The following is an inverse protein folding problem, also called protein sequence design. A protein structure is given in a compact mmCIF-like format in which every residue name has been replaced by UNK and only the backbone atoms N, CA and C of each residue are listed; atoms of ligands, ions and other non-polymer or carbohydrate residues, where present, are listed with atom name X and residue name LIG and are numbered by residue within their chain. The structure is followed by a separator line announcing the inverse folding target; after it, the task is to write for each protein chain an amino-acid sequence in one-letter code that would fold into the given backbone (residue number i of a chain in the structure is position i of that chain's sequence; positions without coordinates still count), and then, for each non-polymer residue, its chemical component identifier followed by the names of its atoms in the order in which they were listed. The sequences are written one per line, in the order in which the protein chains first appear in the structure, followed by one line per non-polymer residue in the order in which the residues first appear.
data_IF_907054982172
#
_entry.id   IF_907054982172
#
_cell.length_a   1.000
_cell.length_b   1.000
_cell.length_c   1.000
_cell.angle_alpha   90.00
_cell.angle_beta   90.00
_cell.angle_gamma   90.00
#
_symmetry.space_group_name_H-M   'P 1'
#
loop_
_entity.id
_entity.type
_entity.pdbx_description
1 polymer ?
#
# COMPACT_ATOMS: atom_id res chain seq x y z
N UNK A 1 37.18 -20.25 -2.54
CA UNK A 1 36.02 -20.57 -2.12
C UNK A 1 35.97 -18.79 -1.52
N UNK A 2 36.88 -18.25 -1.14
CA UNK A 2 36.52 -16.85 -0.74
C UNK A 2 35.95 -15.60 -1.68
N UNK A 3 36.41 -15.89 -2.81
CA UNK A 3 35.63 -15.20 -4.15
C UNK A 3 34.21 -15.36 -4.25
N UNK A 4 34.01 -16.98 -4.13
CA UNK A 4 32.44 -17.41 -4.50
C UNK A 4 31.67 -16.99 -3.48
N UNK A 5 31.90 -16.91 -1.96
CA UNK A 5 30.88 -16.20 -1.31
C UNK A 5 30.94 -14.79 -1.31
N UNK A 6 31.73 -13.71 -1.69
CA UNK A 6 31.82 -12.53 -1.87
C UNK A 6 30.73 -12.34 -2.86
N UNK A 7 30.50 -12.72 -4.11
CA UNK A 7 30.04 -12.55 -5.29
C UNK A 7 28.57 -12.95 -5.19
N UNK A 8 28.42 -14.13 -4.02
CA UNK A 8 27.12 -14.79 -3.68
C UNK A 8 26.06 -13.69 -2.69
N UNK A 9 27.28 -12.76 -1.71
CA UNK A 9 26.44 -11.90 -0.93
C UNK A 9 26.55 -10.29 -1.34
N UNK A 10 27.13 -10.11 -2.66
CA UNK A 10 26.67 -8.89 -3.82
C UNK A 10 25.61 -8.98 -4.27
N UNK A 11 25.27 -10.53 -4.55
CA UNK A 11 24.15 -10.84 -5.53
C UNK A 11 22.64 -10.67 -4.54
N UNK A 12 23.10 -11.24 -3.33
CA UNK A 12 22.25 -11.32 -2.52
C UNK A 12 21.71 -9.70 -2.16
N UNK A 13 22.61 -8.91 -1.89
CA UNK A 13 22.62 -7.59 -1.05
C UNK A 13 21.89 -6.93 -2.72
N UNK A 14 22.18 -6.92 -3.74
CA UNK A 14 21.33 -6.22 -4.65
C UNK A 14 20.42 -6.98 -4.77
N UNK A 15 19.86 -8.04 -4.91
CA UNK A 15 18.59 -8.75 -4.67
C UNK A 15 17.50 -7.97 -3.76
N UNK A 16 18.31 -7.92 -2.15
CA UNK A 16 17.77 -7.61 -1.42
C UNK A 16 16.64 -5.81 -1.96
N UNK A 17 17.89 -5.01 -2.03
CA UNK A 17 17.96 -3.36 -2.57
C UNK A 17 16.78 -3.52 -3.47
N UNK A 18 17.02 -4.09 -4.57
CA UNK A 18 15.89 -4.63 -5.53
C UNK A 18 14.45 -4.82 -4.85
N UNK A 19 14.17 -5.91 -3.95
CA UNK A 19 13.23 -6.05 -3.16
C UNK A 19 12.69 -4.97 -2.31
N UNK A 20 13.92 -4.05 -1.98
CA UNK A 20 13.00 -3.10 -0.66
C UNK A 20 12.84 -1.92 -1.49
N UNK A 21 13.31 -1.68 -2.77
CA UNK A 21 12.69 -0.38 -3.79
C UNK A 21 11.12 -0.49 -3.91
N UNK A 22 10.76 -1.69 -3.89
CA UNK A 22 9.14 -2.14 -4.42
C UNK A 22 8.23 -1.63 -3.37
N UNK A 23 8.46 -1.51 -2.19
CA UNK A 23 7.74 -0.84 -0.66
C UNK A 23 7.06 -0.07 -1.42
N UNK A 24 8.01 1.19 -1.37
CA UNK A 24 7.57 2.41 -1.45
C UNK A 24 6.94 2.67 -2.85
N UNK A 25 7.47 1.97 -3.57
CA UNK A 25 6.54 2.33 -5.05
C UNK A 25 5.04 1.33 -5.15
N UNK A 26 5.32 0.45 -4.20
CA UNK A 26 3.63 -0.16 -3.97
C UNK A 26 2.65 0.79 -3.51
N UNK A 27 3.53 1.77 -2.10
CA UNK A 27 3.02 2.26 -1.47
C UNK A 27 2.28 3.44 -2.19
N UNK A 28 3.53 4.10 -3.15
CA UNK A 28 2.91 5.51 -4.34
C UNK A 28 1.67 4.63 -5.18
N UNK A 29 1.96 3.93 -5.71
CA UNK A 29 0.56 3.18 -6.94
C UNK A 29 -0.64 3.51 -5.29
N UNK A 30 -0.55 2.42 -4.77
CA UNK A 30 -1.72 2.39 -3.68
C UNK A 30 -2.57 3.93 -3.44
N UNK A 31 -1.54 4.61 -3.27
CA UNK A 31 -1.96 6.75 -2.72
C UNK A 31 -2.34 7.29 -4.25
N UNK A 32 -1.54 6.64 -5.62
CA UNK A 32 -2.47 6.84 -6.63
C UNK A 32 -3.42 6.06 -6.99
N UNK A 33 -3.96 5.00 -6.54
CA UNK A 33 -5.49 4.10 -7.07
C UNK A 33 -6.39 5.20 -6.10
N UNK A 34 -5.90 5.10 -4.42
CA UNK A 34 -6.60 5.76 -3.55
C UNK A 34 -6.88 7.35 -3.95
N UNK A 35 -6.43 7.93 -4.49
CA UNK A 35 -6.56 9.69 -5.24
C UNK A 35 -7.94 9.43 -6.36
N UNK A 36 -7.42 8.44 -7.20
CA UNK A 36 -8.68 8.44 -8.43
C UNK A 36 -9.90 8.10 -7.90
N UNK A 37 -9.60 6.66 -7.34
CA UNK A 37 -11.10 6.46 -7.01
C UNK A 37 -11.98 7.44 -5.45
N UNK A 38 -10.77 8.50 -5.01
CA UNK A 38 -11.52 9.12 -4.33
C UNK A 38 -12.11 10.71 -5.29
N UNK A 39 -11.39 10.74 -6.48
CA UNK A 39 -11.69 11.73 -7.39
C UNK A 39 -12.79 11.36 -7.83
N UNK A 40 -13.01 9.91 -8.46
CA UNK A 40 -14.30 9.25 -9.43
C UNK A 40 -15.79 9.51 -8.27
N UNK A 41 -15.31 8.84 -7.19
CA UNK A 41 -16.59 8.95 -6.06
C UNK A 41 -17.05 10.26 -5.76
N UNK A 42 -16.08 11.65 -5.82
CA UNK A 42 -16.58 13.28 -5.65
C UNK A 42 -17.48 13.39 -7.35
N UNK A 43 -16.65 13.26 -8.24
CA UNK A 43 -17.38 13.31 -9.49
C UNK A 43 -19.03 11.95 -8.95
N UNK A 44 -19.22 11.55 -9.03
CA UNK A 44 -20.55 11.28 -8.93
C UNK A 44 -21.40 11.35 -8.12
N UNK A 45 -20.59 12.09 -6.72
CA UNK A 45 -21.80 13.21 -5.91
C UNK A 45 -21.84 13.76 -5.95
N UNK A 46 -21.01 15.05 -7.03
CA UNK A 46 -21.07 16.07 -7.40
C UNK A 46 -22.96 16.87 -8.17
N UNK A 47 -22.98 15.54 -8.70
CA UNK A 47 -24.65 15.57 -9.44
C UNK A 47 -25.70 15.79 -8.60
N UNK A 48 -25.78 14.83 -7.10
CA UNK A 48 -26.49 14.55 -6.46
C UNK A 48 -26.34 16.35 -5.56
N UNK A 49 -25.02 17.03 -5.12
CA UNK A 49 -24.76 17.73 -4.50
C UNK A 49 -25.76 19.26 -5.20
N UNK A 50 -25.20 18.78 -6.93
CA UNK A 50 -26.31 20.26 -7.39
C UNK A 50 -27.52 20.27 -7.39
N UNK A 51 -28.17 19.01 -6.94
CA UNK A 51 -29.50 19.02 -6.65
C UNK A 51 -30.09 19.16 -5.69
N UNK A 52 -28.99 18.92 -4.09
CA UNK A 52 -29.24 19.39 -3.01
C UNK A 52 -29.36 20.69 -2.36
N UNK A 53 -27.81 21.38 -3.67
CA UNK A 53 -27.74 23.12 -3.77
C UNK A 53 -29.23 23.47 -4.05
N UNK A 54 -29.62 23.09 -5.07
CA UNK A 54 -30.71 23.87 -5.61
C UNK A 54 -32.24 23.93 -5.09
N UNK A 55 -32.42 22.56 -4.31
CA UNK A 55 -33.54 22.14 -3.60
C UNK A 55 -33.70 22.00 -2.43
N UNK A 56 -32.82 21.76 -1.51
CA UNK A 56 -32.19 21.66 -0.12
C UNK A 56 -31.06 22.79 0.39
N UNK A 57 -30.84 23.03 -0.09
CA UNK A 57 -30.13 24.58 0.38
C UNK A 57 -28.27 24.17 0.38
N UNK A 58 -28.45 22.85 -0.20
CA UNK A 58 -26.79 22.03 -0.06
C UNK A 58 -26.60 20.83 1.44
N UNK A 59 -27.88 20.21 1.78
CA UNK A 59 -27.78 19.07 2.40
C UNK A 59 -28.37 18.53 1.61
N UNK A 60 -27.15 17.45 1.29
CA UNK A 60 -27.77 16.07 0.82
C UNK A 60 -27.75 15.37 1.81
N UNK A 61 -27.98 15.18 3.00
CA UNK A 61 -28.99 14.37 3.81
C UNK A 61 -30.13 14.39 3.51
N UNK A 62 -30.38 15.81 3.31
CA UNK A 62 -32.30 15.94 2.94
C UNK A 62 -32.64 15.97 2.18
N UNK A 63 -31.90 15.62 0.76
CA UNK A 63 -31.90 15.33 -0.37
C UNK A 63 -32.05 13.58 -0.25
N UNK A 64 -31.48 12.97 0.61
CA UNK A 64 -31.88 11.28 0.76
C UNK A 64 -32.58 10.60 1.49
N UNK A 65 -32.83 11.79 2.28
CA UNK A 65 -34.00 11.56 3.11
C UNK A 65 -35.48 11.73 2.26
N UNK A 66 -35.63 12.91 1.16
CA UNK A 66 -36.78 13.16 0.34
C UNK A 66 -36.78 11.93 -0.34
N UNK A 67 -35.61 11.20 -0.83
CA UNK A 67 -36.25 10.30 -2.02
C UNK A 67 -36.69 8.67 -1.27
N UNK A 68 -35.94 8.79 0.03
CA UNK A 68 -36.36 7.50 1.09
C UNK A 68 -37.52 7.90 1.36
N UNK A 69 -38.27 8.60 1.77
CA UNK A 69 -39.81 9.11 2.06
C UNK A 69 -41.08 8.87 0.67
N UNK A 70 -40.12 8.58 -0.45
CA UNK A 70 -41.04 8.77 -1.07
C UNK A 70 -41.95 7.31 -1.68
N UNK A 71 -43.37 7.14 -1.46
CA UNK A 71 -44.08 6.75 -2.01
C UNK A 71 -43.54 5.56 -2.90
N UNK A 72 -43.05 5.65 -3.90
CA UNK A 72 -42.30 5.19 -5.18
C UNK A 72 -41.10 4.26 -4.62
N UNK A 73 -41.22 3.25 -4.84
CA UNK A 73 -40.09 2.23 -4.71
C UNK A 73 -38.49 2.38 -5.13
N UNK A 74 -39.11 3.03 -6.52
CA UNK A 74 -37.54 3.35 -6.94
C UNK A 74 -36.73 4.70 -6.84
N UNK A 75 -37.98 5.10 -6.56
CA UNK A 75 -37.61 6.63 -5.63
C UNK A 75 -36.48 6.50 -3.71
N UNK A 76 -37.62 5.68 -3.19
CA UNK A 76 -36.83 4.93 -2.42
C UNK A 76 -35.60 4.66 -2.23
N UNK A 77 -35.49 2.94 -3.26
CA UNK A 77 -34.15 2.84 -3.81
C UNK A 77 -33.23 3.61 -4.23
N UNK A 78 -33.34 4.60 -4.86
CA UNK A 78 -32.66 5.51 -5.25
C UNK A 78 -32.03 6.92 -4.36
N UNK A 79 -32.89 6.73 -3.07
CA UNK A 79 -32.69 7.26 -1.90
C UNK A 79 -30.92 6.33 -0.95
N UNK A 80 -31.15 5.42 -1.31
CA UNK A 80 -30.04 4.21 -0.68
C UNK A 80 -29.00 4.61 -1.42
N UNK A 81 -29.21 4.37 -2.89
CA UNK A 81 -27.99 4.01 -3.60
C UNK A 81 -27.00 5.56 -3.74
N UNK A 82 -28.06 7.01 -3.37
CA UNK A 82 -27.27 7.97 -3.30
C UNK A 82 -26.41 8.10 -2.09
N UNK A 83 -27.05 7.68 -1.05
CA UNK A 83 -26.36 7.07 0.33
C UNK A 83 -25.33 6.70 0.50
N UNK A 84 -25.23 5.41 -0.20
CA UNK A 84 -24.44 4.00 -0.65
C UNK A 84 -22.79 4.95 -1.08
N UNK A 85 -23.51 6.20 -1.94
CA UNK A 85 -22.12 7.21 -2.76
C UNK A 85 -21.92 8.12 -1.84
N UNK A 86 -22.20 8.76 -1.03
CA UNK A 86 -21.83 9.75 -0.22
C UNK A 86 -21.25 8.90 1.03
N UNK A 87 -21.59 8.37 1.71
CA UNK A 87 -20.96 7.35 2.54
C UNK A 87 -19.31 6.84 2.12
N UNK A 88 -19.61 6.24 1.13
CA UNK A 88 -18.24 5.44 0.13
C UNK A 88 -17.36 7.08 0.15
N UNK A 89 -17.70 7.95 -0.68
CA UNK A 89 -16.89 9.09 -0.76
C UNK A 89 -16.05 9.61 0.49
N UNK A 90 -16.92 9.64 1.71
CA UNK A 90 -16.43 10.20 2.78
C UNK A 90 -15.42 9.16 3.42
N UNK A 91 -15.73 7.87 3.14
CA UNK A 91 -14.78 6.80 3.64
C UNK A 91 -13.28 7.44 2.95
N UNK A 92 -13.59 7.68 1.55
CA UNK A 92 -12.39 7.20 0.57
C UNK A 92 -11.48 8.86 0.75
N UNK A 93 -12.27 9.99 1.37
CA UNK A 93 -11.54 11.12 1.44
C UNK A 93 -11.03 11.01 2.59
N UNK A 94 -11.33 10.33 3.93
CA UNK A 94 -11.21 10.24 5.15
C UNK A 94 -9.84 9.31 4.97
N UNK A 95 -9.80 8.41 4.07
CA UNK A 95 -8.27 7.70 4.12
C UNK A 95 -7.32 8.60 3.60
N UNK A 96 -7.39 8.89 1.79
CA UNK A 96 -6.86 10.07 1.64
C UNK A 96 -6.69 11.22 2.04
N UNK A 97 -6.87 11.76 2.97
CA UNK A 97 -6.48 12.77 4.12
C UNK A 97 -5.81 11.79 4.68
N UNK A 98 -5.73 10.93 5.17
CA UNK A 98 -5.22 10.03 6.13
C UNK A 98 -3.72 9.59 5.46
N UNK A 99 -3.87 8.98 4.15
CA UNK A 99 -2.48 8.88 3.40
C UNK A 99 -1.75 10.32 3.36
N UNK A 100 -2.17 11.22 3.01
CA UNK A 100 -1.65 12.64 3.03
C UNK A 100 -1.28 12.85 3.86
N UNK A 101 -1.18 13.01 5.50
CA UNK A 101 -0.46 13.28 6.08
C UNK A 101 0.89 13.41 6.58
N UNK A 102 1.63 12.00 6.11
CA UNK A 102 2.63 12.17 6.45
C UNK A 102 3.48 10.12 5.92
N UNK A 103 4.09 10.00 5.88
CA UNK A 103 5.28 8.82 5.45
C UNK A 103 4.63 7.41 6.16
N UNK A 104 4.76 7.78 7.70
CA UNK A 104 4.20 6.59 8.53
C UNK A 104 2.79 6.56 8.29
N UNK A 105 1.59 7.60 7.42
CA UNK A 105 0.64 7.24 8.03
C UNK A 105 0.02 6.97 6.35
N UNK A 106 0.65 6.84 5.46
CA UNK A 106 0.65 6.56 3.97
C UNK A 106 1.00 4.84 4.40
N UNK A 107 2.28 4.44 4.76
CA UNK A 107 2.72 2.65 5.00
C UNK A 107 1.89 2.33 5.95
N UNK A 108 1.35 2.87 6.89
CA UNK A 108 -0.16 1.94 7.72
C UNK A 108 -1.12 2.30 7.02
N UNK A 109 -1.45 2.92 5.84
CA UNK A 109 -3.07 2.97 4.98
C UNK A 109 -2.75 2.33 4.20
N UNK A 110 -1.72 1.39 3.39
CA UNK A 110 -1.42 0.87 2.83
C UNK A 110 -1.05 -0.66 3.41
N UNK A 111 -0.40 -0.77 4.47
CA UNK A 111 -0.31 -2.19 4.47
C UNK A 111 -1.37 -2.60 6.10
N UNK A 112 -1.96 -1.53 7.03
CA UNK A 112 -2.53 -2.00 7.96
C UNK A 112 -3.79 -2.02 8.08
N UNK A 113 -4.18 -0.71 7.92
CA UNK A 113 -5.82 -0.31 7.30
C UNK A 113 -5.92 0.43 5.88
N UNK A 114 -5.47 -0.88 4.89
CA UNK A 114 -6.15 -0.67 3.43
C UNK A 114 -7.34 -0.56 3.06
N UNK A 115 -8.03 -0.15 1.90
CA UNK A 115 -9.17 -0.06 1.50
C UNK A 115 -9.23 -1.06 0.27
N UNK A 116 -9.82 -2.33 0.99
CA UNK A 116 -9.27 -3.89 0.62
C UNK A 116 -9.87 -3.73 -0.88
N UNK A 117 -10.73 -3.28 -1.94
CA UNK A 117 -11.06 -2.88 -3.30
C UNK A 117 -9.86 -2.60 -3.94
N UNK A 118 -9.27 -1.36 -3.54
CA UNK A 118 -7.89 -0.50 -4.30
C UNK A 118 -6.60 -1.20 -3.89
N UNK A 119 -6.01 -1.79 -2.82
CA UNK A 119 -5.42 -2.47 -2.85
C UNK A 119 -5.49 -4.00 -3.76
N UNK A 120 -6.78 -4.48 -3.23
CA UNK A 120 -7.01 -6.05 -4.69
C UNK A 120 -6.76 -5.53 -6.08
N UNK A 121 -6.85 -4.06 -6.35
CA UNK A 121 -6.63 -3.65 -7.93
C UNK A 121 -5.31 -3.32 -8.00
N UNK A 122 -4.58 -2.40 -6.75
CA UNK A 122 -3.28 -1.97 -6.96
C UNK A 122 -2.39 -3.67 -7.00
N UNK A 123 -2.78 -4.70 -6.33
CA UNK A 123 -1.75 -6.15 -6.35
C UNK A 123 -2.12 -6.77 -8.10
N UNK A 124 -3.52 -6.62 -8.50
CA UNK A 124 -3.58 -7.40 -9.67
C UNK A 124 -2.83 -6.13 -11.36
N UNK A 125 -3.16 -4.85 -11.08
CA UNK A 125 -2.63 -4.64 -11.75
C UNK A 125 -1.39 -3.70 -11.78
N UNK A 126 -0.38 -4.35 -10.33
CA UNK A 126 0.78 -4.23 -10.13
C UNK A 126 1.49 -4.84 -11.21
N UNK A 127 2.51 -2.74 -11.49
CA UNK A 127 3.66 -3.01 -12.65
C UNK A 127 4.97 -3.13 -11.90
N UNK A 128 5.71 -3.78 -11.96
CA UNK A 128 7.37 -3.47 -11.83
C UNK A 128 7.76 -2.24 -12.02
N UNK A 129 8.46 -1.24 -11.59
CA UNK A 129 9.39 -0.15 -11.18
C UNK A 129 10.18 -0.06 -10.52
N UNK A 130 11.32 1.00 -10.95
CA UNK A 130 12.61 1.11 -10.53
C UNK A 130 11.88 3.20 -10.05
N UNK A 131 11.37 2.84 -9.00
CA UNK A 131 11.23 4.92 -8.77
C UNK A 131 12.33 5.04 -8.31
N UNK A 132 13.62 5.78 -8.16
CA UNK A 132 14.62 6.08 -7.65
C UNK A 132 14.18 7.39 -6.85
N UNK A 133 13.80 7.15 -5.81
CA UNK A 133 13.55 8.56 -4.60
C UNK A 133 14.43 8.25 -3.75
N UNK A 134 14.96 9.38 -2.45
CA UNK A 134 15.95 9.14 -1.56
C UNK A 134 15.51 8.52 -0.64
N UNK A 135 13.72 8.21 -0.43
CA UNK A 135 13.40 7.14 0.23
C UNK A 135 12.97 6.23 -0.23
N UNK A 136 13.30 5.52 -1.46
CA UNK A 136 13.25 4.18 -2.12
C UNK A 136 14.48 3.46 -1.59
N UNK A 137 16.05 5.04 -2.07
CA UNK A 137 17.12 4.29 -1.63
C UNK A 137 17.48 4.06 -0.58
N UNK A 138 16.64 4.68 0.57
CA UNK A 138 17.28 4.43 1.59
C UNK A 138 16.27 2.78 2.43
N UNK A 139 14.85 2.86 2.09
CA UNK A 139 14.92 1.58 2.44
C UNK A 139 15.24 0.23 1.63
N UNK A 140 15.55 0.53 0.01
CA UNK A 140 16.48 -0.92 -0.89
C UNK A 140 17.57 -0.95 0.55
N UNK A 141 18.39 0.21 0.50
CA UNK A 141 20.23 -0.27 0.98
C UNK A 141 19.73 -0.64 2.67
N UNK A 142 19.13 -0.15 3.28
CA UNK A 142 18.28 -1.03 4.42
C UNK A 142 18.24 -2.61 4.28
N UNK A 143 16.85 -2.83 3.90
CA UNK A 143 17.02 -4.40 3.84
C UNK A 143 17.83 -4.68 2.49
N UNK A 144 18.12 -4.72 1.65
CA UNK A 144 19.51 -5.28 1.17
C UNK A 144 20.30 -5.60 2.01
N UNK A 145 20.82 -4.85 3.11
CA UNK A 145 21.73 -4.72 4.26
C UNK A 145 21.45 -5.71 5.23
N UNK A 146 20.14 -5.61 5.67
CA UNK A 146 19.57 -6.91 6.32
C UNK A 146 19.64 -7.97 6.19
N UNK A 147 19.25 -7.89 4.87
CA UNK A 147 19.28 -9.51 3.52
C UNK A 147 20.84 -9.90 3.82
N UNK A 148 21.84 -9.02 3.96
CA UNK A 148 23.17 -9.16 3.44
C UNK A 148 23.44 -10.09 4.87
N UNK A 149 23.47 -9.47 5.76
CA UNK A 149 23.67 -9.96 6.94
C UNK A 149 23.12 -11.06 7.31
N UNK A 150 21.95 -11.35 7.31
CA UNK A 150 21.36 -12.28 7.94
C UNK A 150 21.92 -13.50 7.13
N UNK A 151 21.81 -13.50 5.77
CA UNK A 151 22.46 -14.56 5.08
C UNK A 151 24.24 -14.83 5.12
N UNK A 152 24.65 -13.88 6.07
CA UNK A 152 26.30 -14.28 6.13
C UNK A 152 26.59 -14.52 7.40
N UNK A 153 25.00 -14.41 8.23
CA UNK A 153 24.69 -14.64 9.86
C UNK A 153 24.36 -16.76 9.89
N UNK A 154 23.60 -16.99 8.62
CA UNK A 154 23.09 -18.15 8.15
C UNK A 154 24.47 -18.91 7.84
N UNK A 155 25.00 -18.35 7.03
CA UNK A 155 26.33 -19.01 6.28
C UNK A 155 27.61 -19.32 7.52
N UNK A 156 27.74 -18.07 8.24
CA UNK A 156 28.84 -18.50 9.51
C UNK A 156 27.78 -19.58 10.30
N UNK A 157 26.92 -19.88 10.87
CA UNK A 157 26.35 -20.58 11.58
C UNK A 157 26.10 -22.19 11.33
N UNK A 158 25.88 -22.32 9.32
CA UNK A 158 26.08 -23.46 8.82
C UNK A 158 27.70 -23.97 8.79
N UNK A 159 28.82 -23.42 8.82
CA UNK A 159 29.71 -23.25 8.55
C UNK A 159 31.02 -23.63 9.84
N UNK A 160 30.12 -23.41 10.92
CA UNK A 160 31.14 -23.29 11.84
C UNK A 160 31.25 -25.04 12.82
N UNK A 161 30.05 -26.57 12.36
CA UNK A 161 30.40 -27.05 12.66
C UNK A 161 31.59 -28.05 11.52
N UNK A 162 31.74 -27.54 10.47
CA UNK A 162 32.89 -28.28 9.82
C UNK A 162 34.15 -27.48 9.89
N UNK A 163 34.45 -26.54 10.69
CA UNK A 163 35.53 -25.97 10.95
C UNK A 163 35.79 -26.53 12.42
N UNK A 164 35.18 -27.08 13.30
CA UNK A 164 35.94 -27.73 14.13
C UNK A 164 36.14 -29.30 14.18
N UNK A 165 35.84 -29.81 13.05
CA UNK A 165 36.39 -31.62 12.89
C UNK A 165 37.98 -31.40 12.58
N UNK A 166 38.53 -30.82 12.16
CA UNK A 166 39.59 -30.39 11.26
C UNK A 166 40.94 -30.25 12.89
N UNK A 167 40.59 -30.07 13.72
CA UNK A 167 41.42 -29.18 14.93
C UNK A 167 41.76 -31.04 16.28
N UNK A 168 41.10 -31.99 15.70
CA UNK A 168 40.78 -33.11 16.21
C UNK A 168 42.17 -34.06 15.66
N UNK A 169 43.04 -34.33 14.72
CA UNK A 169 43.54 -35.04 14.20
C UNK A 169 45.51 -34.46 14.49
N UNK A 170 45.96 -33.93 15.31
CA UNK A 170 46.74 -33.60 15.52
C UNK A 170 47.81 -33.52 17.07
N UNK A 171 47.36 -34.94 17.70
CA UNK A 171 48.08 -35.16 18.97
C UNK A 171 47.34 -36.73 18.88
N UNK A 172 48.19 -37.75 17.86
CA UNK A 172 48.10 -38.70 18.45
C UNK A 172 49.61 -39.44 17.62
#
# INVERSE_FOLDING_TARGET
MRVFYSYLRLITFISGVLIGVQVPHFVDQYGKALQSHAIESQQALDEFQQEADRYFNGDIEQLIAYYRESDDQVFSEGGDSIDAIYQRNQQLQQALSNYQQGLRSAYWQTFVGPQTDIRSEVVTSYTYAIQLTPHAMAVGLLLGLLVAVIMESLLRLLLLPLRKKQTGEQHG
#
